data_IF_874461058711
#
_entry.id   IF_874461058711
#
_cell.length_a   1.000
_cell.length_b   1.000
_cell.length_c   1.000
_cell.angle_alpha   90.00
_cell.angle_beta   90.00
_cell.angle_gamma   90.00
#
_symmetry.space_group_name_H-M   'P 1'
#
loop_
_entity.id
_entity.type
_entity.pdbx_description
1 polymer ?
#
# COMPACT_ATOMS: atom_id res chain seq x y z
N UNK A 1 -41.80 -2.56 -29.43
CA UNK A 1 -41.26 -3.53 -28.57
C UNK A 1 -40.05 -4.01 -28.77
N UNK A 2 -38.75 -3.86 -28.84
CA UNK A 2 -37.56 -4.63 -28.81
C UNK A 2 -36.79 -4.29 -27.69
N UNK A 3 -36.84 -5.15 -26.48
CA UNK A 3 -35.99 -4.88 -25.63
C UNK A 3 -34.74 -5.96 -25.63
N UNK A 4 -33.34 -4.93 -25.73
CA UNK A 4 -32.09 -5.76 -25.90
C UNK A 4 -32.19 -6.43 -24.93
N UNK A 5 -31.58 -7.46 -24.57
CA UNK A 5 -30.90 -8.95 -23.36
C UNK A 5 -29.45 -8.36 -23.95
N UNK A 6 -29.03 -8.55 -22.67
CA UNK A 6 -27.58 -8.87 -21.67
C UNK A 6 -26.21 -7.81 -22.45
N UNK A 7 -25.96 -7.08 -21.04
CA UNK A 7 -24.73 -7.60 -20.44
C UNK A 7 -24.77 -7.14 -18.97
N UNK A 8 -25.20 -8.00 -18.00
CA UNK A 8 -24.89 -7.90 -16.62
C UNK A 8 -23.89 -9.29 -16.64
N UNK A 9 -22.37 -8.58 -15.67
CA UNK A 9 -21.71 -9.56 -16.13
C UNK A 9 -21.94 -9.65 -14.35
N UNK A 10 -22.67 -11.08 -14.24
CA UNK A 10 -22.50 -11.66 -12.98
C UNK A 10 -21.24 -11.82 -11.83
N UNK A 11 -21.00 -11.03 -11.81
CA UNK A 11 -19.74 -11.04 -10.60
C UNK A 11 -20.25 -11.79 -9.44
N UNK A 12 -20.07 -13.05 -9.44
CA UNK A 12 -20.11 -14.09 -8.14
C UNK A 12 -20.30 -12.87 -6.67
N UNK A 13 -21.01 -12.89 -5.76
CA UNK A 13 -20.98 -12.74 -4.81
C UNK A 13 -19.34 -12.80 -3.84
N UNK A 14 -18.71 -13.98 -3.93
CA UNK A 14 -17.63 -13.57 -3.27
C UNK A 14 -16.26 -13.14 -3.65
N UNK A 15 -16.55 -12.90 -5.34
CA UNK A 15 -15.56 -11.80 -5.52
C UNK A 15 -16.06 -10.08 -5.62
N UNK A 16 -17.69 -9.82 -4.90
CA UNK A 16 -17.63 -8.56 -4.15
C UNK A 16 -17.23 -8.14 -3.23
N UNK A 17 -17.55 -9.37 -2.43
CA UNK A 17 -17.32 -9.60 -1.49
C UNK A 17 -15.82 -9.07 -0.78
N UNK A 18 -14.39 -10.31 -1.66
CA UNK A 18 -13.55 -10.05 -1.26
C UNK A 18 -13.23 -8.57 -2.04
N UNK A 19 -13.76 -7.69 -2.93
CA UNK A 19 -13.04 -5.99 -3.72
C UNK A 19 -14.02 -5.13 -2.35
N UNK A 20 -14.95 -5.62 -1.45
CA UNK A 20 -15.46 -4.27 -0.32
C UNK A 20 -14.22 -4.58 0.39
N UNK A 21 -13.61 -5.77 1.04
CA UNK A 21 -12.69 -6.01 1.91
C UNK A 21 -11.28 -5.14 1.53
N UNK A 22 -10.79 -5.42 0.20
CA UNK A 22 -9.61 -4.78 -0.70
C UNK A 22 -10.02 -3.34 -0.44
N UNK A 23 -11.29 -2.75 -0.68
CA UNK A 23 -11.40 -1.30 -0.64
C UNK A 23 -11.38 -0.64 0.82
N UNK A 24 -11.43 -1.10 1.94
CA UNK A 24 -11.74 -0.92 3.20
C UNK A 24 -10.18 -0.91 3.87
N UNK A 25 -9.44 -2.01 3.54
CA UNK A 25 -7.56 -2.26 3.94
C UNK A 25 -6.92 -1.48 3.33
N UNK A 26 -7.68 -0.93 2.11
CA UNK A 26 -6.98 0.34 1.30
C UNK A 26 -7.00 1.85 1.61
N UNK A 27 -8.29 2.11 2.16
CA UNK A 27 -8.79 3.41 2.70
C UNK A 27 -7.89 3.74 4.23
N UNK A 28 -7.75 2.29 4.61
CA UNK A 28 -6.87 2.38 6.25
C UNK A 28 -5.83 2.64 5.49
N UNK A 29 -4.87 1.86 4.74
CA UNK A 29 -3.52 2.56 4.46
C UNK A 29 -3.47 3.88 4.20
N UNK A 30 -4.29 4.16 3.33
CA UNK A 30 -3.74 5.74 3.01
C UNK A 30 -4.38 6.59 4.52
N UNK A 31 -5.38 6.64 5.58
CA UNK A 31 -5.60 6.96 6.71
C UNK A 31 -4.72 6.77 7.21
N UNK A 32 -3.83 5.28 7.31
CA UNK A 32 -2.24 5.26 8.11
C UNK A 32 -1.40 6.59 7.43
N UNK A 33 -0.97 6.33 6.72
CA UNK A 33 -0.15 6.92 5.76
C UNK A 33 -0.41 8.40 6.07
N UNK A 34 -1.63 8.83 5.91
CA UNK A 34 -2.03 10.46 6.11
C UNK A 34 -1.59 10.98 7.92
N UNK A 35 -2.09 10.11 8.47
CA UNK A 35 -2.20 10.42 10.35
C UNK A 35 -1.54 9.73 11.09
N UNK A 36 -0.91 8.48 10.72
CA UNK A 36 -0.16 7.83 11.46
C UNK A 36 0.97 7.60 11.63
N UNK A 37 1.26 6.88 12.13
CA UNK A 37 3.25 6.58 12.49
C UNK A 37 3.42 5.53 11.76
N UNK A 38 5.00 5.87 11.73
CA UNK A 38 5.97 4.32 11.58
C UNK A 38 5.50 3.09 12.13
N UNK A 39 5.25 3.18 13.45
CA UNK A 39 4.62 1.77 14.17
C UNK A 39 3.34 1.58 14.35
N UNK A 40 2.55 2.51 13.50
CA UNK A 40 0.80 2.12 13.01
C UNK A 40 0.80 1.53 11.88
N UNK A 41 1.93 1.87 10.46
CA UNK A 41 2.11 1.30 9.11
C UNK A 41 2.46 -0.09 9.61
N UNK A 42 3.60 -0.40 10.57
CA UNK A 42 4.12 -1.43 10.82
C UNK A 42 3.11 -2.96 11.91
N UNK A 43 2.55 -2.23 12.87
CA UNK A 43 0.89 -2.47 13.51
C UNK A 43 0.74 -2.90 12.28
N UNK A 44 -0.09 -2.43 11.28
CA UNK A 44 -1.15 -2.88 10.22
C UNK A 44 -0.49 -3.94 9.21
N UNK A 45 0.73 -3.26 9.09
CA UNK A 45 1.43 -4.64 8.07
C UNK A 45 1.84 -5.85 8.91
N UNK A 46 1.53 -6.07 10.03
CA UNK A 46 1.93 -7.01 10.47
C UNK A 46 0.89 -7.32 10.88
N UNK A 47 -0.50 -6.86 10.88
CA UNK A 47 -1.37 -7.51 11.70
C UNK A 47 -2.09 -8.31 10.04
N UNK A 48 -1.90 -7.71 9.07
CA UNK A 48 -2.31 -8.60 7.60
C UNK A 48 -1.04 -9.26 7.07
N UNK A 49 -0.08 -9.22 8.02
CA UNK A 49 1.50 -10.30 7.35
C UNK A 49 0.84 -11.65 6.63
N UNK A 50 0.62 -11.63 5.66
CA UNK A 50 0.57 -13.60 5.77
C UNK A 50 -0.03 -13.35 4.40
N UNK A 51 -1.21 -12.88 3.92
CA UNK A 51 -1.71 -12.84 2.56
C UNK A 51 -1.00 -12.13 1.18
N UNK A 52 -1.56 -12.95 0.31
CA UNK A 52 -1.20 -12.32 -1.25
C UNK A 52 -2.21 -10.97 -0.96
N UNK A 53 -3.22 -11.06 -0.57
CA UNK A 53 -4.13 -9.92 -0.03
C UNK A 53 -3.31 -8.37 0.19
N UNK A 54 -2.59 -8.31 1.31
CA UNK A 54 -2.00 -7.54 1.56
C UNK A 54 -1.32 -6.61 0.70
N UNK A 55 -0.29 -7.41 -0.16
CA UNK A 55 0.63 -7.25 -1.38
C UNK A 55 -0.53 -6.72 -2.60
N UNK A 56 -1.57 -7.38 -2.60
CA UNK A 56 -2.41 -6.77 -3.79
C UNK A 56 -2.76 -5.41 -3.15
N UNK A 57 -3.91 -5.05 -2.19
CA UNK A 57 -3.24 -3.56 -1.69
C UNK A 57 -2.62 -2.75 -2.32
N UNK A 58 -0.97 -3.00 -1.50
CA UNK A 58 -0.45 -1.94 -1.90
C UNK A 58 -0.14 -1.87 -3.30
N UNK A 59 -0.25 -3.10 -4.35
CA UNK A 59 -0.58 -2.62 -5.61
C UNK A 59 -1.08 -2.09 -6.56
N UNK A 60 -2.48 -2.54 -6.18
CA UNK A 60 -3.49 -2.22 -6.78
C UNK A 60 -4.23 -0.85 -6.57
N UNK A 61 -4.45 -0.38 -4.70
CA UNK A 61 -5.47 0.39 -4.18
C UNK A 61 -4.63 1.56 -4.83
N UNK A 62 -6.29 2.37 -5.52
CA UNK A 62 -5.08 4.27 -5.32
C UNK A 62 -5.94 4.89 -4.67
N UNK A 63 -5.59 6.06 -4.55
CA UNK A 63 -6.60 6.72 -3.78
C UNK A 63 -7.31 7.70 -4.35
N UNK A 64 -8.26 9.01 -4.01
CA UNK A 64 -8.70 9.39 -4.89
C UNK A 64 -8.69 10.40 -6.14
N UNK A 65 -7.08 11.12 -5.62
CA UNK A 65 -6.15 11.48 -6.76
C UNK A 65 -5.78 10.84 -7.76
N UNK A 66 -5.86 9.37 -7.87
CA UNK A 66 -4.99 8.06 -8.75
C UNK A 66 -3.52 8.06 -8.03
N UNK A 67 -3.49 8.29 -6.66
CA UNK A 67 -2.31 8.31 -6.61
C UNK A 67 -1.97 6.59 -5.50
N UNK A 68 -0.84 5.92 -5.79
CA UNK A 68 -0.84 4.39 -5.22
C UNK A 68 -0.15 4.72 -3.88
N UNK A 69 0.23 4.08 -3.03
CA UNK A 69 0.12 4.36 -1.51
C UNK A 69 2.17 4.72 -1.35
N UNK A 70 3.01 4.74 -2.43
CA UNK A 70 4.22 4.87 -2.87
C UNK A 70 4.19 6.87 -3.24
N UNK A 71 3.29 6.92 -3.98
CA UNK A 71 3.79 8.18 -4.34
C UNK A 71 2.89 8.89 -3.06
N UNK A 72 1.73 8.73 -2.52
CA UNK A 72 1.20 9.12 -1.79
C UNK A 72 2.79 9.47 -0.57
N UNK A 73 2.79 8.35 -0.11
CA UNK A 73 3.72 8.55 1.19
C UNK A 73 5.19 9.37 0.67
N UNK A 74 5.24 9.57 -0.33
CA UNK A 74 6.25 10.60 -1.07
C UNK A 74 5.97 11.71 -1.16
N UNK A 75 4.54 12.30 -2.11
CA UNK A 75 4.01 13.30 -1.60
C UNK A 75 4.21 14.04 0.02
N UNK A 76 3.56 13.03 0.89
CA UNK A 76 3.67 13.53 2.25
C UNK A 76 5.15 13.52 3.05
N UNK A 77 6.19 13.18 2.07
CA UNK A 77 7.54 13.27 2.60
C UNK A 77 7.83 12.57 3.87
N UNK A 78 7.19 11.23 3.39
CA UNK A 78 7.76 10.46 4.74
C UNK A 78 8.05 9.08 4.46
N UNK A 79 9.61 9.21 4.59
CA UNK A 79 10.42 8.59 3.97
C UNK A 79 11.12 7.63 4.65
N UNK A 80 10.39 7.11 5.91
CA UNK A 80 10.33 5.87 6.55
C UNK A 80 8.96 5.14 6.45
N UNK A 81 7.69 5.48 5.95
CA UNK A 81 7.02 4.73 5.41
C UNK A 81 6.65 4.06 4.08
N UNK A 82 7.75 5.21 3.19
CA UNK A 82 8.05 4.92 2.15
C UNK A 82 9.05 3.25 1.99
N UNK A 83 10.07 3.39 3.11
CA UNK A 83 11.14 2.25 3.19
C UNK A 83 10.18 0.89 3.79
N UNK A 84 9.41 1.11 4.85
CA UNK A 84 8.20 -0.06 4.97
C UNK A 84 7.54 -0.32 3.89
N UNK A 85 6.49 0.27 3.23
CA UNK A 85 6.30 -0.06 2.16
C UNK A 85 6.70 -1.12 1.26
N UNK A 86 8.06 -0.39 0.75
CA UNK A 86 8.92 -1.30 -0.18
C UNK A 86 9.68 -2.71 0.80
N UNK A 87 9.63 -2.56 1.80
CA UNK A 87 10.23 -3.37 2.56
C UNK A 87 9.34 -4.87 2.88
N UNK A 88 8.00 -4.46 2.38
CA UNK A 88 6.76 -5.29 2.81
C UNK A 88 6.26 -5.37 0.86
N UNK A 89 6.99 -5.24 -0.14
CA UNK A 89 6.82 -6.15 -1.30
C UNK A 89 6.53 -4.72 -2.32
N UNK A 90 6.17 -3.54 -1.80
CA UNK A 90 5.39 -2.85 -2.97
C UNK A 90 6.65 -2.19 -4.04
N UNK A 91 6.24 -2.44 -5.40
CA UNK A 91 7.19 -2.37 -6.22
C UNK A 91 7.22 -0.24 -6.87
N UNK A 92 8.56 -0.78 -7.10
CA UNK A 92 9.01 0.39 -7.13
C UNK A 92 8.23 1.06 -8.83
N UNK A 93 8.65 0.00 -9.68
CA UNK A 93 8.19 0.26 -11.07
C UNK A 93 6.87 0.60 -11.70
N UNK A 94 5.95 0.08 -10.78
CA UNK A 94 4.79 0.43 -10.62
C UNK A 94 3.97 1.68 -10.55
N UNK A 95 5.35 2.81 -10.30
CA UNK A 95 4.70 3.88 -10.08
C UNK A 95 4.49 4.79 -11.37
N UNK A 96 3.18 5.24 -11.33
CA UNK A 96 2.53 5.97 -12.49
C UNK A 96 2.96 7.41 -12.01
N UNK A 97 3.12 7.89 -11.03
CA UNK A 97 3.63 9.45 -11.07
C UNK A 97 5.03 9.00 -10.50
N UNK A 98 5.59 9.89 -12.18
CA UNK A 98 7.49 9.83 -12.45
C UNK A 98 7.33 11.45 -11.15
N UNK A 99 6.76 12.02 -10.84
CA UNK A 99 7.04 13.75 -10.20
C UNK A 99 7.88 12.92 -8.61
N UNK A 100 7.74 11.99 -7.94
CA UNK A 100 7.57 11.47 -7.04
C UNK A 100 8.92 10.53 -7.14
N UNK A 101 9.39 9.70 -8.19
CA UNK A 101 9.75 8.70 -8.14
C UNK A 101 11.55 8.87 -7.99
N UNK A 102 12.44 9.72 -7.72
CA UNK A 102 13.74 10.22 -7.24
C UNK A 102 13.92 10.41 -5.77
N UNK A 103 12.66 11.00 -4.61
CA UNK A 103 12.41 10.82 -3.28
C UNK A 103 12.30 9.05 -2.97
N UNK A 104 11.35 8.18 -3.86
CA UNK A 104 11.13 7.12 -3.90
C UNK A 104 12.72 6.33 -3.83
N UNK A 105 13.59 6.69 -4.67
CA UNK A 105 14.55 5.96 -5.16
C UNK A 105 15.96 6.35 -4.19
N UNK A 106 15.46 7.73 -3.95
CA UNK A 106 16.69 7.78 -2.93
C UNK A 106 16.07 7.05 -1.58
N UNK A 107 14.83 6.58 -0.99
CA UNK A 107 15.12 5.96 0.04
C UNK A 107 15.32 4.73 -0.19
N UNK A 108 14.78 4.09 -1.15
CA UNK A 108 15.81 2.30 -1.69
C UNK A 108 16.70 2.37 -2.15
N UNK A 109 17.48 3.37 -2.52
CA UNK A 109 19.01 3.35 -2.25
C UNK A 109 19.63 3.36 -1.09
N UNK A 110 19.40 4.46 -0.05
CA UNK A 110 19.25 4.53 1.05
C UNK A 110 18.73 3.29 2.29
N UNK A 111 18.03 2.30 1.79
CA UNK A 111 17.49 1.37 2.54
C UNK A 111 18.31 0.87 3.95
N UNK A 112 19.78 0.85 3.75
CA UNK A 112 20.17 0.32 4.64
C UNK A 112 20.28 1.34 5.71
N UNK A 113 20.28 2.71 6.06
CA UNK A 113 19.95 3.69 6.89
C UNK A 113 18.48 3.57 7.37
N UNK A 114 17.63 3.92 6.22
CA UNK A 114 16.42 3.73 6.87
C UNK A 114 15.59 2.35 7.72
N UNK A 115 16.85 0.89 7.66
CA UNK A 115 16.46 -0.38 8.07
C UNK A 115 16.72 -0.01 9.46
N UNK A 116 17.83 0.51 10.04
CA UNK A 116 18.34 0.73 10.81
C UNK A 116 17.92 2.15 12.08
N UNK A 117 17.05 3.06 11.19
CA UNK A 117 16.16 3.90 12.08
C UNK A 117 15.49 3.12 12.09
N UNK A 118 14.72 2.15 11.92
CA UNK A 118 13.69 1.02 12.27
C UNK A 118 13.74 -0.16 13.03
N UNK A 119 14.68 -0.02 13.13
CA UNK A 119 15.23 -1.56 13.63
C UNK A 119 14.43 -1.78 14.66
N UNK A 120 14.22 -1.47 15.73
CA UNK A 120 13.69 -1.68 17.19
C UNK A 120 12.35 -1.65 16.66
N UNK A 121 11.81 -0.83 16.14
CA UNK A 121 10.20 -1.54 15.33
C UNK A 121 10.00 -2.97 14.91
N UNK A 122 11.11 -2.64 13.59
CA UNK A 122 11.15 -4.32 13.28
C UNK A 122 11.20 -5.14 14.49
N UNK A 123 12.06 -4.98 15.16
CA UNK A 123 12.37 -6.23 15.97
C UNK A 123 11.18 -6.45 16.89
N UNK A 124 10.42 -5.34 17.32
CA UNK A 124 9.01 -5.46 17.89
C UNK A 124 8.19 -6.27 17.78
N UNK A 125 8.17 -6.09 16.38
CA UNK A 125 6.82 -7.32 15.71
C UNK A 125 7.47 -8.47 14.89
N UNK A 126 8.86 -8.90 15.55
CA UNK A 126 9.79 -10.14 15.22
C UNK A 126 9.87 -10.73 13.76
N UNK A 127 10.12 -9.26 13.26
CA UNK A 127 10.37 -8.49 11.60
C UNK A 127 11.85 -8.63 11.73
N UNK A 128 12.74 -9.74 10.59
CA UNK A 128 14.34 -10.00 10.66
C UNK A 128 14.76 -8.88 9.22
#
# INVERSE_FOLDING_TARGET
MRINHNNTENFDNASQIAYFEYEDLGRELFIILKYGTTDNLLFWAYSNLGGEEFKNVMETYKNRKNEDCLTYAARLRKPEMIYILIFFGCKIDNIENNRYKDIINEVFDNRMYYKNKIRLLLLRYGIR
#
